data_IF_457824248828
#
_entry.id   IF_457824248828
#
_cell.length_a   1.000
_cell.length_b   1.000
_cell.length_c   1.000
_cell.angle_alpha   90.00
_cell.angle_beta   90.00
_cell.angle_gamma   90.00
#
_symmetry.space_group_name_H-M   'P 1'
#
loop_
_entity.id
_entity.type
_entity.pdbx_description
1 polymer ?
#
# COMPACT_ATOMS: atom_id res chain seq x y z
N UNK A 1 11.58 29.47 -6.93
CA UNK A 1 12.63 29.11 -7.84
C UNK A 1 13.79 28.48 -7.17
N UNK A 2 14.73 28.81 -6.17
CA UNK A 2 15.67 28.60 -5.35
C UNK A 2 15.27 27.38 -4.80
N UNK A 3 14.54 26.86 -4.26
CA UNK A 3 13.99 25.48 -3.51
C UNK A 3 13.90 23.95 -4.33
N UNK A 4 13.49 24.61 -5.31
CA UNK A 4 13.21 23.54 -6.58
C UNK A 4 14.43 23.18 -7.20
N UNK A 5 15.91 24.25 -7.13
CA UNK A 5 16.52 23.86 -7.81
C UNK A 5 17.58 23.33 -6.86
N UNK A 6 17.68 23.65 -5.70
CA UNK A 6 18.20 22.63 -4.41
C UNK A 6 18.09 21.93 -4.37
N UNK A 7 16.38 20.99 -4.49
CA UNK A 7 16.64 19.77 -4.85
C UNK A 7 17.05 18.92 -5.73
N UNK A 8 17.05 19.65 -7.12
CA UNK A 8 16.79 18.85 -8.21
C UNK A 8 18.42 19.03 -7.89
N UNK A 9 19.67 20.18 -7.64
CA UNK A 9 20.94 19.74 -7.40
C UNK A 9 21.66 18.64 -6.57
N UNK A 10 21.26 18.41 -5.71
CA UNK A 10 20.93 17.54 -4.32
C UNK A 10 20.26 16.00 -5.15
N UNK A 11 19.34 15.77 -5.75
CA UNK A 11 18.67 14.65 -6.44
C UNK A 11 19.93 14.09 -7.49
N UNK A 12 20.93 15.10 -8.44
CA UNK A 12 21.55 15.41 -9.26
C UNK A 12 23.07 14.86 -8.40
N UNK A 13 23.60 14.99 -7.31
CA UNK A 13 24.31 14.24 -6.51
C UNK A 13 24.25 13.11 -5.47
N UNK A 14 22.77 12.63 -5.21
CA UNK A 14 22.44 11.73 -5.14
C UNK A 14 22.48 10.36 -6.28
N UNK A 15 22.56 11.01 -7.24
CA UNK A 15 22.66 10.01 -8.59
C UNK A 15 24.12 9.50 -8.96
N UNK A 16 24.61 10.63 -8.73
CA UNK A 16 25.86 10.68 -9.16
C UNK A 16 26.90 9.29 -8.07
N UNK A 17 26.35 9.56 -6.44
CA UNK A 17 26.62 8.49 -5.36
C UNK A 17 26.21 7.36 -5.67
N UNK A 18 25.07 7.02 -6.65
CA UNK A 18 25.06 5.74 -6.41
C UNK A 18 25.11 5.14 -7.68
N UNK A 19 26.22 5.89 -8.55
CA UNK A 19 27.49 5.84 -9.38
C UNK A 19 26.78 5.04 -10.85
N UNK A 20 25.16 5.97 -11.43
CA UNK A 20 24.73 5.58 -12.27
C UNK A 20 23.59 4.41 -11.98
N UNK A 21 23.50 3.66 -11.06
CA UNK A 21 22.91 2.18 -10.87
C UNK A 21 21.31 2.72 -10.95
N UNK A 22 20.42 2.13 -11.43
CA UNK A 22 18.92 1.84 -10.98
C UNK A 22 18.51 1.68 -9.34
N UNK A 23 18.00 2.43 -9.00
CA UNK A 23 17.68 2.35 -7.44
C UNK A 23 16.18 3.33 -7.00
N UNK A 24 15.51 2.59 -6.14
CA UNK A 24 14.08 2.98 -5.47
C UNK A 24 15.00 4.31 -4.36
N UNK A 25 14.01 5.30 -4.33
CA UNK A 25 14.59 6.14 -3.35
C UNK A 25 13.28 6.21 -2.40
N UNK A 26 13.45 6.11 -1.62
CA UNK A 26 12.18 6.37 -0.56
C UNK A 26 12.31 7.58 -0.09
N UNK A 27 11.41 8.51 0.04
CA UNK A 27 11.28 9.90 0.97
C UNK A 27 10.41 9.71 2.54
N UNK A 28 11.68 9.50 3.88
CA UNK A 28 10.74 8.79 4.75
C UNK A 28 9.92 10.33 5.38
N UNK A 29 10.33 11.51 5.05
CA UNK A 29 9.59 12.67 5.46
C UNK A 29 8.31 13.09 4.91
N UNK A 30 8.11 12.22 3.55
CA UNK A 30 6.82 12.15 2.82
C UNK A 30 6.15 11.19 3.07
N UNK A 31 6.53 10.13 3.26
CA UNK A 31 5.61 9.21 4.37
C UNK A 31 5.25 9.46 5.83
N UNK A 32 5.71 9.90 6.37
CA UNK A 32 5.45 10.26 7.60
C UNK A 32 3.99 11.61 7.39
N UNK A 33 4.97 12.33 6.38
CA UNK A 33 3.60 13.16 6.32
C UNK A 33 2.49 13.03 5.87
N UNK A 34 2.70 12.12 4.86
CA UNK A 34 1.22 11.33 4.46
C UNK A 34 0.84 10.74 5.52
N UNK A 35 0.93 9.51 6.64
CA UNK A 35 0.61 9.19 7.52
C UNK A 35 -0.18 10.04 8.30
N UNK A 36 0.92 11.00 8.94
CA UNK A 36 0.37 12.06 10.00
C UNK A 36 -1.28 12.90 9.75
N UNK A 37 -0.72 13.37 8.38
CA UNK A 37 -1.70 14.18 7.59
C UNK A 37 -2.96 13.48 7.48
N UNK A 38 -3.15 12.18 7.09
CA UNK A 38 -4.00 11.89 7.03
C UNK A 38 -4.96 10.73 8.37
N UNK A 39 -4.14 10.46 9.44
CA UNK A 39 -4.33 10.48 10.88
C UNK A 39 -5.40 11.50 11.61
N UNK A 40 -4.80 12.91 11.23
CA UNK A 40 -4.47 13.97 12.22
C UNK A 40 -6.43 14.59 11.04
N UNK A 41 -6.48 14.50 10.12
CA UNK A 41 -7.74 14.51 9.58
C UNK A 41 -9.06 13.73 9.99
N UNK A 42 -8.97 12.59 10.10
CA UNK A 42 -9.72 11.89 10.36
C UNK A 42 -10.01 12.24 12.06
N UNK A 43 -9.23 12.12 12.69
CA UNK A 43 -9.02 12.63 14.71
C UNK A 43 -9.42 14.03 14.78
N UNK A 44 -9.68 14.52 13.56
CA UNK A 44 -10.02 15.92 13.73
C UNK A 44 -11.78 15.86 13.95
N UNK A 45 -12.05 15.04 13.45
CA UNK A 45 -13.78 14.25 13.54
C UNK A 45 -14.46 13.01 14.61
N UNK A 46 -13.17 12.41 14.25
CA UNK A 46 -13.22 11.15 15.16
C UNK A 46 -11.84 10.52 16.12
N UNK A 47 -12.09 11.30 16.95
CA UNK A 47 -10.82 10.94 17.99
C UNK A 47 -10.15 9.47 18.18
N UNK A 48 -10.79 8.32 18.15
CA UNK A 48 -10.97 6.97 18.03
C UNK A 48 -10.44 6.46 16.91
N UNK A 49 -9.84 7.34 16.16
CA UNK A 49 -9.19 6.30 14.45
C UNK A 49 -7.79 6.06 14.60
N UNK A 50 -7.42 4.97 14.16
CA UNK A 50 -6.42 4.14 13.87
C UNK A 50 -6.04 3.98 12.79
N UNK A 51 -5.18 4.28 11.91
CA UNK A 51 -4.13 3.72 10.71
C UNK A 51 -3.35 2.67 11.20
N UNK A 52 -4.03 1.15 10.10
CA UNK A 52 -3.64 0.22 9.66
C UNK A 52 -2.67 0.14 8.48
N UNK A 53 -1.48 -0.13 8.65
CA UNK A 53 -0.68 -0.16 7.35
C UNK A 53 -1.16 -1.16 6.65
N UNK A 54 -1.39 -1.50 5.21
CA UNK A 54 -1.21 -2.46 4.30
C UNK A 54 -0.26 -2.75 3.74
N UNK A 55 0.39 -3.60 4.64
CA UNK A 55 1.93 -4.32 4.22
C UNK A 55 1.48 -4.79 2.64
N UNK A 56 0.90 -5.88 2.37
CA UNK A 56 0.94 -5.91 0.87
C UNK A 56 1.19 -5.07 -0.06
N UNK A 57 0.92 -3.59 0.33
CA UNK A 57 1.31 -2.47 -0.88
C UNK A 57 2.96 -2.57 -0.87
N UNK A 58 3.58 -2.37 0.44
CA UNK A 58 5.18 -2.62 0.62
C UNK A 58 5.80 -2.37 1.66
N UNK A 59 6.09 -4.02 2.20
CA UNK A 59 6.58 -4.66 3.10
C UNK A 59 7.90 -4.38 3.84
N UNK A 60 8.48 -3.39 2.93
CA UNK A 60 10.28 -3.08 3.68
C UNK A 60 10.26 -2.98 5.20
N UNK A 61 10.88 -3.50 5.74
CA UNK A 61 10.87 -3.20 7.75
C UNK A 61 11.20 -2.07 8.10
N UNK A 62 11.90 -1.84 7.32
CA UNK A 62 12.52 -0.02 7.91
C UNK A 62 11.14 0.87 7.80
N UNK A 63 9.56 0.35 6.58
CA UNK A 63 9.08 1.52 6.46
C UNK A 63 7.92 0.71 7.13
N UNK A 64 7.44 -0.40 7.90
CA UNK A 64 6.91 -1.39 8.47
C UNK A 64 7.46 -0.35 10.02
N UNK A 65 8.28 -0.68 10.29
CA UNK A 65 9.10 0.25 11.56
C UNK A 65 9.39 1.57 11.64
N UNK A 66 8.79 2.46 10.53
CA UNK A 66 8.73 3.62 10.73
C UNK A 66 6.65 3.47 11.09
N UNK A 67 6.06 2.81 10.59
CA UNK A 67 4.83 3.17 10.59
C UNK A 67 4.25 2.55 12.32
N UNK A 68 4.84 1.67 13.21
CA UNK A 68 5.29 1.69 14.30
C UNK A 68 5.38 2.65 15.33
N UNK A 69 6.46 3.23 15.03
CA UNK A 69 7.00 4.24 15.66
C UNK A 69 6.20 5.29 15.73
N UNK A 70 5.13 5.35 14.54
CA UNK A 70 4.41 6.81 14.63
C UNK A 70 2.87 6.10 15.25
N UNK A 71 3.13 5.24 15.75
CA UNK A 71 1.54 4.93 16.19
C UNK A 71 0.66 3.77 15.35
N UNK A 72 0.88 3.37 14.38
CA UNK A 72 0.08 2.86 13.32
C UNK A 72 0.05 1.41 13.50
N UNK A 73 -0.46 1.12 12.80
CA UNK A 73 -1.43 -0.54 12.99
C UNK A 73 -0.82 -1.56 11.90
N UNK A 74 0.00 -2.69 11.62
CA UNK A 74 0.17 -3.83 10.93
C UNK A 74 -1.17 -4.42 10.32
N UNK A 75 -1.36 -3.74 9.01
CA UNK A 75 -2.69 -4.92 8.36
C UNK A 75 -1.88 -5.93 7.83
N UNK A 76 -2.17 -7.17 7.75
CA UNK A 76 -1.52 -8.62 6.81
C UNK A 76 -2.64 -9.39 6.73
N UNK A 77 -2.30 -10.20 5.36
CA UNK A 77 -2.85 -10.85 4.31
C UNK A 77 -2.52 -12.10 4.83
N UNK A 78 -1.08 -12.34 5.20
CA UNK A 78 -0.46 -13.71 5.17
C UNK A 78 0.50 -14.45 6.42
N UNK A 79 0.82 -15.67 6.22
CA UNK A 79 1.84 -15.92 7.35
C UNK A 79 3.18 -14.93 7.26
N UNK A 80 3.48 -14.67 5.71
CA UNK A 80 4.88 -14.64 5.73
C UNK A 80 4.93 -12.92 5.77
N UNK A 81 3.43 -12.00 5.52
CA UNK A 81 3.52 -10.44 6.27
C UNK A 81 3.23 -10.97 7.55
N UNK A 82 2.71 -11.72 8.25
CA UNK A 82 2.72 -11.25 10.02
C UNK A 82 4.18 -11.63 10.57
N UNK A 83 5.07 -13.06 10.23
CA UNK A 83 6.31 -13.06 10.56
C UNK A 83 7.06 -11.39 10.09
N UNK A 84 6.91 -10.93 9.05
CA UNK A 84 7.96 -9.56 9.16
C UNK A 84 6.95 -8.56 9.87
N UNK A 85 5.91 -8.63 10.06
CA UNK A 85 5.59 -7.37 11.39
C UNK A 85 5.71 -7.53 12.86
N UNK A 86 5.41 -9.05 12.86
CA UNK A 86 6.11 -9.57 14.42
C UNK A 86 7.39 -8.60 14.62
N UNK A 87 8.04 -8.61 13.79
CA UNK A 87 9.90 -8.66 13.64
C UNK A 87 9.84 -6.18 13.72
N UNK A 88 8.60 -6.08 13.26
CA UNK A 88 8.69 -4.52 13.31
C UNK A 88 7.93 -3.57 13.88
N UNK A 89 6.85 -5.16 14.89
CA UNK A 89 5.47 -4.04 16.11
C UNK A 89 6.72 -4.03 16.68
N UNK A 90 6.22 -3.13 17.63
CA UNK A 90 6.42 -3.16 19.17
C UNK A 90 5.24 -3.60 20.13
N UNK A 91 4.23 -3.81 19.71
CA UNK A 91 3.38 -4.01 20.69
C UNK A 91 2.13 -5.42 19.28
N UNK A 92 2.26 -6.53 19.60
CA UNK A 92 1.53 -7.10 18.62
C UNK A 92 -0.19 -7.56 18.63
N UNK A 93 -0.35 -6.29 19.35
CA UNK A 93 -1.79 -6.52 19.80
C UNK A 93 -2.32 -5.33 18.59
N UNK A 94 -1.48 -4.61 18.04
CA UNK A 94 -1.62 -3.96 16.71
C UNK A 94 -1.33 -4.55 15.88
N UNK A 95 -1.46 -5.82 15.39
CA UNK A 95 -1.63 -6.55 14.00
C UNK A 95 -3.31 -7.01 13.70
N UNK A 96 -3.28 -6.38 12.90
CA UNK A 96 -4.93 -7.36 12.23
C UNK A 96 -4.63 -8.15 10.89
N UNK A 97 -5.22 -8.73 10.97
CA UNK A 97 -5.22 -10.09 10.14
C UNK A 97 -6.51 -10.05 9.06
N UNK A 98 -6.29 -10.23 7.81
CA UNK A 98 -7.40 -10.08 6.87
C UNK A 98 -7.64 -11.07 5.87
N UNK A 99 -6.42 -12.02 5.97
CA UNK A 99 -6.20 -12.98 4.92
C UNK A 99 -7.44 -14.19 4.70
N UNK A 100 -7.49 -14.67 3.58
CA UNK A 100 -8.38 -15.04 3.01
C UNK A 100 -7.83 -17.10 3.49
N UNK A 101 -7.06 -17.31 3.79
CA UNK A 101 -6.94 -18.40 3.61
C UNK A 101 -6.82 -18.66 5.54
N UNK A 102 -7.39 -20.23 5.94
CA UNK A 102 -6.93 -20.64 7.69
C UNK A 102 -5.76 -20.42 7.62
N UNK A 103 -4.86 -19.72 8.54
CA UNK A 103 -3.77 -20.30 8.75
C UNK A 103 -3.06 -20.49 10.35
N UNK A 104 -2.28 -20.56 10.95
CA UNK A 104 -1.69 -20.67 12.10
C UNK A 104 -1.53 -19.57 13.06
N UNK A 105 -1.10 -18.30 12.27
CA UNK A 105 -0.73 -17.12 12.53
C UNK A 105 -2.31 -16.26 12.93
N UNK A 106 -3.30 -16.80 12.63
CA UNK A 106 -4.05 -16.18 12.54
C UNK A 106 -4.81 -16.22 14.68
N UNK A 107 -4.61 -17.50 15.03
CA UNK A 107 -5.10 -17.99 16.11
C UNK A 107 -3.31 -17.41 17.21
N UNK A 108 -2.20 -17.01 16.92
CA UNK A 108 -0.80 -16.34 17.78
C UNK A 108 -1.59 -14.85 17.52
N UNK A 109 -2.28 -13.99 16.86
CA UNK A 109 -2.30 -12.63 16.47
C UNK A 109 -3.68 -12.51 17.88
N UNK A 110 -4.59 -13.46 17.38
CA UNK A 110 -5.49 -13.61 18.34
C UNK A 110 -5.12 -13.72 20.04
N UNK A 111 -4.23 -14.70 19.99
CA UNK A 111 -4.15 -14.87 21.55
C UNK A 111 -2.91 -13.59 22.28
N UNK A 112 -2.29 -12.65 20.95
CA UNK A 112 -1.42 -11.70 21.41
C UNK A 112 -2.11 -10.25 21.61
N UNK A 113 -3.62 -10.54 21.32
CA UNK A 113 -4.69 -9.23 21.56
C UNK A 113 -4.82 -8.45 20.36
N UNK A 114 -4.22 -9.28 19.18
CA UNK A 114 -4.46 -8.44 17.93
C UNK A 114 -6.28 -8.67 17.29
N UNK A 115 -6.56 -8.46 16.24
CA UNK A 115 -7.64 -8.83 15.51
C UNK A 115 -7.25 -10.14 14.05
N UNK A 116 -8.51 -10.60 14.37
CA UNK A 116 -8.22 -11.40 12.66
C UNK A 116 -10.02 -10.89 12.22
N UNK A 117 -10.22 -10.54 10.86
CA UNK A 117 -11.48 -10.48 10.62
C UNK A 117 -11.79 -11.76 9.65
N UNK A 118 -12.59 -12.36 10.04
CA UNK A 118 -12.77 -13.64 9.19
C UNK A 118 -13.47 -13.17 7.97
N UNK A 119 -13.32 -13.76 7.05
CA UNK A 119 -13.96 -13.52 5.51
C UNK A 119 -15.46 -15.10 5.37
N UNK A 120 -14.87 -15.97 5.07
CA UNK A 120 -15.55 -17.31 4.96
C UNK A 120 -15.67 -17.99 5.97
N UNK A 121 -16.19 -19.11 6.31
CA UNK A 121 -16.83 -20.33 6.89
C UNK A 121 -15.89 -20.96 7.42
N UNK A 122 -15.33 -21.33 6.17
CA UNK A 122 -13.38 -22.20 6.81
C UNK A 122 -12.97 -21.59 7.57
N UNK A 123 -12.68 -20.00 7.44
CA UNK A 123 -11.98 -19.17 8.47
C UNK A 123 -12.04 -18.98 9.60
N UNK A 124 -13.83 -18.89 9.92
CA UNK A 124 -14.76 -19.06 11.04
C UNK A 124 -14.27 -19.92 11.77
N UNK A 125 -14.73 -21.33 11.39
CA UNK A 125 -14.46 -22.72 12.09
C UNK A 125 -13.34 -23.07 12.14
N UNK A 126 -12.01 -22.81 12.02
CA UNK A 126 -11.05 -23.10 12.06
C UNK A 126 -10.54 -22.26 13.66
N UNK A 127 -10.87 -21.03 13.62
CA UNK A 127 -11.12 -19.99 14.75
C UNK A 127 -11.69 -20.39 16.19
N UNK A 128 -12.89 -21.05 15.82
CA UNK A 128 -13.98 -21.56 16.54
C UNK A 128 -13.54 -22.69 17.03
N UNK A 129 -13.17 -23.36 17.00
CA UNK A 129 -12.53 -25.12 16.83
C UNK A 129 -11.40 -24.73 17.92
N UNK A 130 -10.68 -24.00 18.36
CA UNK A 130 -9.40 -23.90 18.68
C UNK A 130 -9.74 -23.70 20.59
N UNK A 131 -11.19 -23.41 20.81
CA UNK A 131 -11.35 -23.10 21.88
C UNK A 131 -10.93 -21.57 22.95
N UNK A 132 -10.45 -20.80 22.14
CA UNK A 132 -9.52 -20.09 23.10
C UNK A 132 -10.52 -19.14 23.90
N UNK A 133 -10.60 -18.69 25.42
CA UNK A 133 -11.10 -17.81 25.57
C UNK A 133 -10.73 -16.38 25.25
N UNK A 134 -11.82 -15.65 25.23
CA UNK A 134 -11.85 -14.07 24.80
C UNK A 134 -11.05 -13.38 23.62
N UNK A 135 -11.05 -14.28 22.75
CA UNK A 135 -10.59 -13.53 21.59
C UNK A 135 -11.68 -13.08 21.10
N UNK A 136 -10.93 -11.55 20.27
CA UNK A 136 -11.20 -10.73 19.34
C UNK A 136 -11.23 -11.13 17.98
N UNK A 137 -12.86 -11.27 17.92
CA UNK A 137 -12.92 -11.85 15.89
C UNK A 137 -13.62 -10.84 15.37
N UNK A 138 -12.99 -10.37 14.34
CA UNK A 138 -14.11 -9.37 13.57
C UNK A 138 -14.63 -10.52 12.41
N UNK A 139 -15.61 -9.88 11.54
CA UNK A 139 -16.61 -10.18 10.68
C UNK A 139 -16.14 -9.54 9.65
N UNK A 140 -15.70 -9.51 8.21
CA UNK A 140 -15.43 -9.42 6.74
C UNK A 140 -16.82 -9.03 6.41
N UNK A 141 -17.11 -7.69 5.94
CA UNK A 141 -18.66 -8.21 5.09
C UNK A 141 -18.16 -7.96 3.60
N UNK A 142 -18.37 -8.25 2.71
CA UNK A 142 -18.51 -8.73 1.24
C UNK A 142 -20.09 -7.84 0.78
N UNK A 143 -19.75 -7.61 -0.42
CA UNK A 143 -21.25 -7.54 -1.03
C UNK A 143 -21.35 -8.38 -2.45
N UNK A 144 -22.32 -8.46 -2.98
CA UNK A 144 -22.36 -9.63 -4.27
C UNK A 144 -21.63 -9.62 -5.15
N UNK A 145 -20.86 -8.37 -5.15
CA UNK A 145 -20.00 -8.44 -6.37
C UNK A 145 -18.44 -8.54 -6.03
N UNK A 146 -18.37 -9.39 -4.86
CA UNK A 146 -17.13 -8.98 -4.26
C UNK A 146 -17.41 -10.79 -3.99
N UNK A 147 -15.79 -11.24 -4.46
CA UNK A 147 -15.54 -12.57 -3.65
C UNK A 147 -14.72 -12.98 -2.71
N UNK A 148 -15.53 -11.98 -1.97
CA UNK A 148 -14.71 -11.27 -0.24
C UNK A 148 -15.71 -10.95 0.59
N UNK A 149 -15.45 -11.91 1.94
CA UNK A 149 -16.58 -11.45 2.95
C UNK A 149 -17.94 -12.40 2.62
N UNK A 150 -18.46 -12.49 4.08
CA UNK A 150 -19.78 -12.40 4.10
C UNK A 150 -20.67 -11.40 3.98
N UNK A 151 -21.72 -12.29 3.41
CA UNK A 151 -22.83 -11.38 2.44
C UNK A 151 -24.26 -10.63 4.08
N UNK A 152 -24.61 -9.91 3.72
CA UNK A 152 -25.52 -9.28 5.06
C UNK A 152 -26.41 -10.82 5.30
N UNK A 153 -27.14 -11.13 4.00
CA UNK A 153 -27.70 -12.58 4.47
C UNK A 153 -27.64 -13.63 5.45
N UNK A 154 -26.04 -13.48 5.58
CA UNK A 154 -25.12 -14.68 6.21
C UNK A 154 -25.02 -14.54 7.44
N UNK A 155 -25.05 -13.18 7.97
CA UNK A 155 -24.66 -12.70 9.41
C UNK A 155 -25.10 -13.06 10.18
N UNK A 156 -26.79 -13.47 9.97
CA UNK A 156 -27.52 -14.06 11.16
C UNK A 156 -27.06 -15.41 11.76
N UNK A 157 -26.68 -16.40 10.62
CA UNK A 157 -25.83 -17.73 10.46
C UNK A 157 -24.54 -17.35 11.55
N UNK A 158 -23.41 -16.69 10.85
CA UNK A 158 -22.13 -16.67 11.16
C UNK A 158 -22.28 -16.08 13.13
N UNK A 159 -23.64 -15.01 13.28
CA UNK A 159 -23.16 -14.47 14.70
C UNK A 159 -24.25 -15.95 15.19
N UNK A 160 -24.56 -16.65 15.02
CA UNK A 160 -24.91 -17.83 15.72
C UNK A 160 -23.80 -18.94 15.98
N UNK A 161 -23.21 -19.27 14.92
CA UNK A 161 -21.98 -19.53 15.25
C UNK A 161 -20.97 -19.46 16.08
N UNK A 162 -20.45 -18.08 16.13
CA UNK A 162 -19.95 -17.74 17.40
C UNK A 162 -20.45 -17.30 18.59
N UNK A 163 -21.58 -17.37 18.69
CA UNK A 163 -22.55 -17.26 20.02
C UNK A 163 -22.78 -18.93 20.50
N UNK A 164 -22.97 -20.20 19.40
CA UNK A 164 -23.26 -21.42 20.04
C UNK A 164 -21.48 -21.72 20.76
N UNK A 165 -20.46 -21.18 20.31
CA UNK A 165 -19.36 -21.43 20.30
C UNK A 165 -18.79 -20.24 21.50
N UNK A 166 -19.60 -19.51 22.18
CA UNK A 166 -19.56 -18.79 23.32
C UNK A 166 -18.11 -17.69 23.06
N UNK A 167 -18.03 -17.76 21.69
CA UNK A 167 -16.85 -16.49 21.26
C UNK A 167 -17.48 -14.78 20.69
N UNK A 168 -16.55 -14.18 21.43
CA UNK A 168 -16.69 -12.83 20.86
C UNK A 168 -16.95 -12.38 19.87
N UNK A 169 -17.51 -11.59 18.88
CA UNK A 169 -17.54 -10.89 18.05
C UNK A 169 -17.59 -9.46 18.87
N UNK A 170 -15.52 -8.52 18.51
CA UNK A 170 -15.44 -7.55 18.43
C UNK A 170 -15.52 -6.17 17.46
N UNK A 171 -15.66 -6.55 16.11
CA UNK A 171 -15.67 -5.42 15.13
C UNK A 171 -16.21 -6.47 14.39
N UNK A 172 -16.12 -5.48 13.24
CA UNK A 172 -16.39 -5.93 11.83
C UNK A 172 -15.73 -4.96 10.46
N UNK A 173 -15.20 -5.26 9.60
CA UNK A 173 -13.83 -4.86 8.56
C UNK A 173 -15.24 -5.20 7.07
N UNK A 174 -14.68 -4.10 6.49
CA UNK A 174 -14.95 -4.41 4.85
C UNK A 174 -13.93 -3.56 4.00
N UNK A 175 -13.68 -3.94 2.70
CA UNK A 175 -12.72 -3.57 1.91
C UNK A 175 -13.27 -3.32 0.75
N UNK A 176 -13.51 -2.54 -0.06
CA UNK A 176 -15.24 -2.18 -0.98
C UNK A 176 -13.50 -1.83 -2.12
N UNK A 177 -13.46 -2.69 -3.42
CA UNK A 177 -12.88 -2.18 -4.75
C UNK A 177 -13.62 -1.23 -5.42
N UNK A 178 -12.85 -1.59 -6.83
CA UNK A 178 -13.65 0.01 -7.76
C UNK A 178 -13.35 1.07 -6.88
N UNK A 179 -14.23 2.23 -7.50
CA UNK A 179 -13.75 3.65 -7.17
C UNK A 179 -13.52 4.18 -5.49
N UNK A 180 -12.87 5.35 -5.89
CA UNK A 180 -12.44 5.86 -4.93
C UNK A 180 -13.01 6.69 -4.24
N UNK A 181 -14.13 7.12 -5.03
CA UNK A 181 -14.99 8.76 -5.02
C UNK A 181 -15.53 8.71 -3.68
N UNK A 182 -15.77 9.83 -3.34
CA UNK A 182 -16.28 10.34 -1.89
C UNK A 182 -17.91 9.98 -1.78
N UNK A 183 -18.43 9.28 -2.94
CA UNK A 183 -19.59 8.91 -2.79
C UNK A 183 -20.11 7.34 -2.65
N UNK A 184 -18.52 6.67 -3.30
CA UNK A 184 -18.53 5.48 -2.89
C UNK A 184 -18.27 5.03 -1.14
N UNK A 185 -17.24 5.77 -0.57
CA UNK A 185 -17.04 5.90 0.47
C UNK A 185 -17.78 6.59 1.83
N UNK A 186 -18.78 7.64 1.25
CA UNK A 186 -20.10 7.60 2.26
C UNK A 186 -21.30 6.33 2.28
N UNK A 187 -21.43 5.71 1.25
CA UNK A 187 -22.53 4.41 0.82
C UNK A 187 -21.89 3.53 1.50
N UNK A 188 -20.63 3.28 1.85
CA UNK A 188 -19.82 2.21 2.25
C UNK A 188 -19.66 2.81 3.67
N UNK A 189 -19.86 3.65 4.60
CA UNK A 189 -19.70 4.24 5.71
C UNK A 189 -21.13 3.83 6.43
N UNK A 190 -22.06 5.02 5.75
CA UNK A 190 -23.38 4.23 6.27
C UNK A 190 -23.75 2.91 6.11
N UNK A 191 -23.41 2.46 5.21
CA UNK A 191 -23.65 0.64 5.19
C UNK A 191 -23.11 -0.19 6.13
N UNK A 192 -21.80 -0.03 6.62
CA UNK A 192 -21.25 -0.50 7.41
C UNK A 192 -21.60 0.10 8.68
N UNK A 193 -21.86 1.30 9.16
CA UNK A 193 -22.89 2.17 10.21
C UNK A 193 -24.04 0.92 11.03
N UNK A 194 -24.68 0.87 9.53
CA UNK A 194 -26.24 0.41 9.66
C UNK A 194 -25.98 -1.34 10.08
N UNK A 195 -25.26 -1.91 9.52
CA UNK A 195 -24.55 -3.04 9.85
C UNK A 195 -24.40 -3.50 11.35
N UNK A 196 -23.55 -2.82 11.91
CA UNK A 196 -22.61 -2.48 13.17
C UNK A 196 -23.52 -2.60 13.98
N UNK A 197 -24.57 -1.86 14.18
CA UNK A 197 -25.93 -1.25 14.71
C UNK A 197 -26.81 -2.73 14.80
N UNK A 198 -27.19 -3.48 13.56
CA UNK A 198 -28.07 -4.77 13.60
C UNK A 198 -27.28 -5.11 14.17
N UNK A 199 -26.01 -5.93 14.60
CA UNK A 199 -25.17 -7.11 14.62
C UNK A 199 -24.82 -6.40 16.32
N UNK A 200 -24.88 -5.26 16.95
CA UNK A 200 -24.84 -5.27 18.56
C UNK A 200 -25.93 -5.24 18.68
N UNK A 201 -27.30 -4.63 18.09
CA UNK A 201 -28.83 -5.17 18.97
C UNK A 201 -29.12 -6.82 18.86
N UNK A 202 -28.37 -8.05 17.97
CA UNK A 202 -28.54 -9.32 18.34
C UNK A 202 -27.60 -9.59 19.28
N UNK A 203 -26.19 -9.07 19.26
CA UNK A 203 -25.42 -9.64 20.37
C UNK A 203 -25.37 -9.29 21.94
N UNK A 204 -26.25 -7.81 21.92
CA UNK A 204 -26.39 -7.48 23.15
C UNK A 204 -25.28 -6.83 23.63
N UNK A 205 -24.45 -6.55 23.30
CA UNK A 205 -23.07 -5.69 23.91
C UNK A 205 -22.38 -4.64 22.48
N UNK A 206 -21.88 -3.64 22.69
CA UNK A 206 -21.15 -2.93 21.85
C UNK A 206 -20.13 -3.68 21.18
N UNK A 207 -19.51 -3.21 19.64
CA UNK A 207 -18.77 -3.62 18.88
C UNK A 207 -17.17 -2.86 19.04
N UNK A 208 -16.28 -3.32 19.47
CA UNK A 208 -15.10 -2.66 19.96
C UNK A 208 -14.29 -1.58 18.79
N UNK A 209 -14.42 -2.20 17.49
CA UNK A 209 -14.11 -1.57 16.17
C UNK A 209 -15.01 -1.68 15.14
N UNK A 210 -14.79 -0.67 14.26
CA UNK A 210 -15.29 -0.87 12.69
C UNK A 210 -14.46 -0.42 12.02
N UNK A 211 -13.55 -0.97 10.76
CA UNK A 211 -12.63 -1.46 10.16
C UNK A 211 -13.18 -0.76 8.90
N UNK A 212 -12.86 -0.11 8.01
CA UNK A 212 -13.40 0.89 6.56
C UNK A 212 -12.02 -0.01 5.31
N UNK A 213 -11.07 -0.54 6.05
CA UNK A 213 -10.18 -0.82 4.87
C UNK A 213 -9.74 0.02 4.22
N UNK A 214 -8.85 0.11 3.37
CA UNK A 214 -8.50 1.11 2.58
C UNK A 214 -9.20 1.87 1.51
N UNK A 215 -7.91 1.68 0.44
CA UNK A 215 -8.62 2.05 -0.94
C UNK A 215 -8.93 3.23 -1.16
N UNK A 216 -8.06 4.30 -0.55
CA UNK A 216 -8.38 6.03 -0.39
C UNK A 216 -7.13 6.32 -1.57
N UNK A 217 -7.63 7.70 -2.49
CA UNK A 217 -6.74 8.62 -3.33
C UNK A 217 -5.73 8.47 -2.05
N UNK A 218 -4.10 8.72 -2.95
CA UNK A 218 -2.96 9.01 -2.01
C UNK A 218 -2.76 10.60 -3.09
N UNK A 219 -1.49 11.21 -2.45
CA UNK A 219 -0.84 12.62 -3.06
C UNK A 219 -0.32 12.10 -4.62
N UNK A 220 -0.87 12.93 -5.39
CA UNK A 220 -0.05 12.55 -6.71
C UNK A 220 0.51 14.20 -7.39
N UNK A 221 1.32 14.13 -8.41
CA UNK A 221 1.15 15.04 -9.34
C UNK A 221 0.27 15.31 -10.00
N UNK A 222 0.51 16.76 -10.42
CA UNK A 222 -0.99 16.70 -11.53
C UNK A 222 -0.82 16.02 -12.61
N UNK A 223 0.19 15.86 -13.36
CA UNK A 223 0.13 15.34 -14.53
C UNK A 223 -0.55 13.84 -14.50
N UNK A 224 -0.09 12.75 -13.28
CA UNK A 224 -0.77 12.00 -13.04
C UNK A 224 -2.22 12.07 -12.82
N UNK A 225 -2.50 12.96 -11.68
CA UNK A 225 -4.06 13.21 -11.46
C UNK A 225 -5.08 13.45 -12.65
N UNK A 226 -4.06 14.61 -13.32
CA UNK A 226 -5.31 14.48 -14.57
C UNK A 226 -5.74 13.32 -15.23
N UNK A 227 -4.86 11.86 -15.27
CA UNK A 227 -5.11 10.88 -15.83
C UNK A 227 -6.22 9.83 -15.63
N UNK A 228 -6.80 10.31 -13.82
CA UNK A 228 -8.05 10.00 -13.26
C UNK A 228 -9.17 10.28 -13.82
N UNK A 229 -9.43 11.51 -14.70
CA UNK A 229 -10.88 11.87 -14.96
C UNK A 229 -11.90 12.22 -13.83
N UNK A 230 -11.22 12.42 -12.67
CA UNK A 230 -12.28 12.76 -11.78
C UNK A 230 -11.69 13.56 -10.81
N UNK A 231 -12.48 14.40 -9.88
CA UNK A 231 -11.82 14.67 -8.48
C UNK A 231 -11.72 14.33 -7.64
N UNK A 232 -9.75 14.44 -7.37
CA UNK A 232 -9.43 13.24 -6.50
C UNK A 232 -9.50 13.80 -4.79
N UNK A 233 -10.28 13.39 -4.17
CA UNK A 233 -10.48 13.95 -3.12
C UNK A 233 -9.17 13.83 -2.02
N UNK A 234 -9.23 15.00 -1.24
CA UNK A 234 -7.93 14.97 -0.06
C UNK A 234 -8.39 14.13 1.02
N UNK A 235 -7.20 13.82 2.11
CA UNK A 235 -7.40 13.34 3.29
C UNK A 235 -8.72 14.01 4.10
N UNK A 236 -8.93 15.32 3.92
CA UNK A 236 -9.52 16.18 4.96
C UNK A 236 -11.14 15.62 4.04
N UNK A 237 -11.03 15.73 3.01
CA UNK A 237 -12.87 15.53 2.68
C UNK A 237 -13.05 14.10 2.76
N UNK A 238 -12.34 12.67 2.80
CA UNK A 238 -12.70 11.65 3.02
C UNK A 238 -12.87 11.79 4.75
N UNK A 239 -12.08 12.53 5.29
CA UNK A 239 -12.19 12.33 6.57
C UNK A 239 -13.60 12.88 7.28
N UNK A 240 -14.16 14.44 6.49
CA UNK A 240 -15.37 14.87 6.73
C UNK A 240 -16.32 13.80 6.28
N UNK A 241 -16.19 13.04 4.86
CA UNK A 241 -17.58 12.38 4.50
C UNK A 241 -17.48 11.06 5.70
N UNK A 242 -16.65 10.65 6.32
CA UNK A 242 -16.62 9.18 7.09
C UNK A 242 -16.53 9.50 8.39
N UNK A 243 -15.75 10.20 8.71
CA UNK A 243 -15.48 10.45 10.43
C UNK A 243 -16.36 10.98 11.13
N UNK A 244 -16.97 12.52 10.56
CA UNK A 244 -17.69 12.93 10.92
C UNK A 244 -19.38 12.17 11.37
N UNK A 245 -19.61 11.29 10.27
CA UNK A 245 -20.85 10.30 9.70
C UNK A 245 -20.58 9.01 11.15
N UNK A 246 -19.43 8.47 11.37
CA UNK A 246 -19.15 7.57 12.52
C UNK A 246 -19.35 8.50 13.92
N UNK A 247 -19.15 9.82 14.40
CA UNK A 247 -18.89 10.26 15.32
C UNK A 247 -20.28 10.91 15.63
N UNK A 248 -21.42 11.14 14.53
CA UNK A 248 -22.64 11.38 14.71
C UNK A 248 -23.25 9.66 15.05
N UNK A 249 -22.89 9.13 14.64
CA UNK A 249 -23.81 7.63 15.03
C UNK A 249 -23.51 7.41 16.33
N UNK A 250 -22.36 7.68 16.98
CA UNK A 250 -22.14 7.29 18.55
C UNK A 250 -21.42 8.02 19.11
N UNK A 251 -21.96 9.08 19.24
CA UNK A 251 -21.90 10.49 20.14
C UNK A 251 -22.21 10.62 21.71
N UNK A 252 -23.57 9.74 21.16
CA UNK A 252 -23.79 9.38 23.00
C UNK A 252 -23.48 8.20 23.60
N UNK A 253 -22.41 7.81 22.81
CA UNK A 253 -22.08 6.45 23.58
C UNK A 253 -21.07 6.64 25.03
N UNK A 254 -20.79 5.94 25.63
CA UNK A 254 -19.66 5.95 26.96
C UNK A 254 -18.46 5.67 26.33
N UNK A 255 -18.91 4.48 25.54
CA UNK A 255 -17.45 3.52 24.62
C UNK A 255 -17.89 4.08 23.03
N UNK A 256 -16.91 4.38 22.54
CA UNK A 256 -17.12 4.66 21.36
C UNK A 256 -16.08 3.59 20.63
N UNK A 257 -16.82 2.65 19.49
CA UNK A 257 -15.86 1.91 18.58
C UNK A 257 -14.42 2.75 18.36
N UNK A 258 -13.67 1.78 17.98
CA UNK A 258 -12.40 2.51 17.48
C UNK A 258 -12.50 2.02 15.84
N UNK A 259 -12.62 3.23 15.37
CA UNK A 259 -12.59 3.64 13.53
C UNK A 259 -11.09 2.93 13.17
N UNK A 260 -10.77 1.80 12.05
CA UNK A 260 -9.92 1.82 11.31
C UNK A 260 -9.88 1.85 9.71
N UNK A 261 -8.81 2.31 9.41
CA UNK A 261 -8.56 2.80 8.09
C UNK A 261 -7.11 2.00 7.93
N UNK A 262 -7.07 0.97 6.56
CA UNK A 262 -6.10 0.29 6.09
C UNK A 262 -5.64 0.95 4.59
N UNK A 263 -4.96 2.09 4.56
CA UNK A 263 -4.26 2.39 3.53
C UNK A 263 -2.43 1.84 3.23
N UNK A 264 -2.50 1.54 2.19
CA UNK A 264 -1.63 0.99 1.35
C UNK A 264 -1.11 2.69 1.04
N UNK A 265 -1.61 2.39 -0.38
CA UNK A 265 -1.20 3.08 -1.63
C UNK A 265 -1.21 4.88 -1.24
N UNK A 266 -2.00 5.06 -0.37
CA UNK A 266 -2.23 6.53 -0.21
C UNK A 266 -1.20 6.99 1.05
N UNK A 267 -0.18 6.27 1.32
CA UNK A 267 0.77 6.80 2.05
C UNK A 267 1.61 6.55 1.45
N UNK A 268 2.32 5.49 0.72
CA UNK A 268 3.19 5.28 0.23
C UNK A 268 3.89 5.30 -1.31
N UNK A 269 2.40 5.49 -2.02
CA UNK A 269 2.95 5.56 -3.18
C UNK A 269 4.41 6.75 -3.94
N UNK A 270 3.62 8.23 -3.57
CA UNK A 270 4.38 9.21 -4.00
C UNK A 270 5.42 9.16 -2.91
N UNK A 271 6.00 8.55 -1.41
CA UNK A 271 6.57 8.69 -0.86
C UNK A 271 7.95 7.73 -1.83
N UNK A 272 7.52 6.92 -2.56
CA UNK A 272 8.97 6.03 -3.84
C UNK A 272 8.53 6.73 -4.96
N UNK A 273 10.33 6.75 -5.22
CA UNK A 273 10.66 7.26 -6.70
C UNK A 273 11.77 6.58 -7.39
N UNK A 274 11.65 5.85 -8.38
CA UNK A 274 12.54 5.58 -9.12
C UNK A 274 13.61 6.01 -10.07
N UNK A 275 14.72 5.74 -9.43
CA UNK A 275 16.58 6.75 -10.23
C UNK A 275 16.23 5.18 -11.33
N UNK A 276 16.15 6.25 -12.50
CA UNK A 276 17.24 5.34 -13.76
C UNK A 276 17.64 6.12 -15.09
N UNK A 277 18.41 5.58 -16.00
CA UNK A 277 18.94 6.40 -16.81
C UNK A 277 18.51 5.42 -18.36
N UNK A 278 18.66 6.76 -19.07
CA UNK A 278 18.33 6.48 -20.76
C UNK A 278 19.43 5.65 -21.15
N UNK A 279 19.02 4.63 -21.59
CA UNK A 279 20.14 3.70 -21.97
C UNK A 279 19.99 3.53 -23.37
N UNK A 280 19.27 3.75 -23.89
CA UNK A 280 18.87 3.69 -25.69
C UNK A 280 17.74 4.66 -26.29
N UNK A 281 17.79 5.55 -27.52
CA UNK A 281 17.29 6.34 -27.73
C UNK A 281 16.87 5.53 -29.54
N UNK A 282 15.22 5.62 -30.32
CA UNK A 282 15.57 5.05 -31.58
C UNK A 282 14.46 5.15 -32.39
N UNK A 283 15.00 5.74 -33.25
CA UNK A 283 13.34 6.31 -34.25
C UNK A 283 12.69 5.25 -34.75
N UNK A 284 11.63 5.22 -34.31
CA UNK A 284 10.11 3.51 -35.13
C UNK A 284 9.52 4.40 -35.62
N UNK A 285 9.21 4.95 -37.04
CA UNK A 285 8.78 5.24 -37.98
C UNK A 285 8.62 6.05 -37.80
N UNK A 286 7.63 7.46 -36.81
CA UNK A 286 7.78 8.81 -36.90
C UNK A 286 7.89 9.00 -35.21
N UNK A 287 7.82 7.97 -34.52
CA UNK A 287 7.98 8.11 -32.90
C UNK A 287 9.46 7.71 -32.36
N UNK A 288 9.76 8.74 -31.46
CA UNK A 288 10.82 8.37 -30.89
C UNK A 288 10.56 7.35 -29.64
N UNK A 289 11.56 6.47 -29.15
CA UNK A 289 11.28 5.46 -28.48
C UNK A 289 12.73 5.54 -27.27
N UNK A 290 12.51 5.86 -26.14
CA UNK A 290 13.86 5.38 -25.66
C UNK A 290 13.48 4.02 -24.63
N UNK A 291 14.81 3.80 -24.42
CA UNK A 291 14.99 2.25 -23.32
C UNK A 291 15.50 2.88 -21.84
N UNK A 292 14.75 2.40 -20.99
CA UNK A 292 15.64 2.90 -19.26
C UNK A 292 16.44 1.70 -18.90
N UNK A 293 17.23 1.70 -18.28
CA UNK A 293 17.58 0.59 -17.14
C UNK A 293 16.76 0.03 -16.28
N UNK A 294 15.16 0.48 -16.16
CA UNK A 294 14.68 0.20 -15.13
C UNK A 294 13.43 -0.73 -16.60
N UNK A 295 12.05 -1.27 -15.37
CA UNK A 295 11.25 -1.24 -16.41
C UNK A 295 10.00 -1.23 -15.71
N UNK A 296 9.05 -1.24 -16.12
CA UNK A 296 7.43 -0.83 -15.57
C UNK A 296 7.27 -1.96 -14.52
N UNK A 297 7.65 -2.96 -14.47
CA UNK A 297 7.60 -3.78 -13.10
C UNK A 297 8.22 -3.20 -11.97
N UNK A 298 9.50 -2.36 -11.81
CA UNK A 298 10.14 -1.70 -11.25
C UNK A 298 9.01 -0.34 -10.44
N UNK A 299 8.10 -0.16 -11.63
CA UNK A 299 7.29 0.98 -11.37
C UNK A 299 5.81 0.51 -9.85
N UNK A 300 5.60 -0.62 -10.08
CA UNK A 300 4.41 -1.02 -9.94
C UNK A 300 3.21 -0.97 -10.52
N UNK A 301 2.49 -1.65 -10.09
CA UNK A 301 1.43 -1.65 -10.79
C UNK A 301 0.28 -0.33 -11.44
N UNK A 302 0.77 0.70 -10.99
CA UNK A 302 0.17 1.61 -11.54
C UNK A 302 0.89 1.83 -13.21
N UNK A 303 1.73 1.85 -13.55
CA UNK A 303 2.47 1.58 -14.78
C UNK A 303 1.81 0.82 -15.93
N UNK A 304 0.59 0.10 -15.40
CA UNK A 304 0.16 -0.98 -16.57
C UNK A 304 -1.28 -0.27 -16.99
N UNK A 305 -1.31 1.17 -16.55
CA UNK A 305 -2.58 1.79 -16.88
C UNK A 305 -2.76 3.23 -16.87
N UNK A 306 -1.98 3.91 -15.89
CA UNK A 306 -1.13 5.25 -16.12
C UNK A 306 -0.06 5.48 -16.82
N UNK A 307 0.72 6.59 -17.13
CA UNK A 307 1.38 7.24 -17.80
C UNK A 307 2.34 7.63 -16.71
N UNK A 308 3.53 7.10 -16.07
CA UNK A 308 4.38 8.02 -15.00
C UNK A 308 4.54 9.30 -15.19
N UNK A 309 4.82 9.95 -14.14
CA UNK A 309 5.27 11.69 -14.32
C UNK A 309 6.83 10.93 -14.04
N UNK A 310 7.61 11.34 -15.36
CA UNK A 310 8.95 11.61 -15.16
C UNK A 310 9.85 12.85 -15.00
N UNK A 311 10.75 13.02 -14.16
CA UNK A 311 11.48 14.04 -14.13
C UNK A 311 12.80 14.18 -15.07
N UNK A 312 13.02 14.67 -15.72
CA UNK A 312 14.65 14.85 -16.34
C UNK A 312 15.43 15.38 -14.54
N UNK A 313 16.63 15.04 -14.44
CA UNK A 313 17.24 15.68 -13.53
C UNK A 313 18.86 16.52 -14.18
N UNK A 314 18.87 16.42 -15.29
CA UNK A 314 19.94 17.58 -16.14
C UNK A 314 19.23 18.57 -16.60
N UNK A 315 19.83 19.73 -16.69
CA UNK A 315 19.58 20.92 -17.04
C UNK A 315 19.58 21.12 -18.55
N UNK A 316 19.82 19.75 -19.17
CA UNK A 316 20.66 20.16 -20.74
C UNK A 316 19.50 20.05 -21.04
N UNK A 317 19.06 20.91 -22.32
CA UNK A 317 18.10 20.56 -23.01
C UNK A 317 17.98 20.04 -24.50
N UNK A 318 19.52 19.36 -24.65
CA UNK A 318 19.72 18.26 -25.31
C UNK A 318 18.94 16.81 -25.69
N UNK A 319 18.15 16.80 -26.67
CA UNK A 319 17.48 15.62 -26.95
C UNK A 319 16.40 16.12 -27.36
N UNK A 320 15.24 14.74 -27.91
CA UNK A 320 14.70 15.41 -29.21
C UNK A 320 13.13 16.05 -28.28
N UNK A 321 12.63 16.91 -28.90
CA UNK A 321 11.90 17.83 -28.15
C UNK A 321 10.46 17.44 -29.05
N UNK A 322 9.86 16.00 -28.13
CA UNK A 322 8.11 15.73 -29.12
C UNK A 322 8.05 14.81 -28.49
N UNK A 323 7.11 14.02 -28.91
CA UNK A 323 6.18 12.72 -28.23
C UNK A 323 6.93 11.78 -28.07
N UNK A 324 7.49 11.06 -27.60
CA UNK A 324 8.29 10.32 -26.86
C UNK A 324 7.61 8.77 -25.89
N UNK A 325 8.24 8.04 -26.38
CA UNK A 325 7.28 6.62 -25.78
C UNK A 325 8.90 6.03 -25.11
N UNK A 326 8.20 6.24 -23.63
CA UNK A 326 9.60 5.46 -22.50
C UNK A 326 9.03 4.15 -22.53
N UNK A 327 10.19 2.90 -22.75
CA UNK A 327 9.89 2.18 -22.23
C UNK A 327 10.65 1.37 -21.16
N UNK A 328 11.03 0.19 -20.06
CA UNK A 328 11.57 -0.41 -19.52
C UNK A 328 12.61 -1.17 -20.57
N UNK A 329 13.25 -2.06 -19.68
CA UNK A 329 14.44 -2.95 -20.39
C UNK A 329 14.19 -4.38 -20.95
N UNK A 330 12.84 -5.07 -20.65
CA UNK A 330 12.60 -6.06 -20.97
C UNK A 330 11.96 -6.51 -22.36
N UNK A 331 11.71 -7.47 -22.64
CA UNK A 331 11.26 -7.90 -24.01
C UNK A 331 9.79 -8.30 -24.21
N UNK A 332 9.00 -7.05 -23.07
CA UNK A 332 7.26 -7.41 -23.31
C UNK A 332 7.37 -5.86 -24.31
N UNK A 333 6.22 -6.54 -24.67
CA UNK A 333 5.77 -5.05 -25.79
C UNK A 333 5.12 -3.75 -25.12
N UNK A 334 4.52 -4.89 -23.99
CA UNK A 334 3.72 -3.49 -22.84
C UNK A 334 4.70 -2.90 -21.67
N UNK A 335 6.19 -3.05 -21.62
CA UNK A 335 7.19 -2.37 -21.21
C UNK A 335 7.17 -1.41 -20.92
N UNK A 336 6.23 -0.17 -21.13
CA UNK A 336 5.76 1.19 -21.12
C UNK A 336 5.79 2.15 -19.40
N UNK A 337 6.43 2.76 -19.30
CA UNK A 337 6.75 3.64 -18.32
C UNK A 337 6.16 5.12 -18.40
N UNK A 338 5.79 5.32 -19.54
CA UNK A 338 5.39 6.38 -20.12
C UNK A 338 4.54 6.56 -21.70
N UNK A 339 3.69 6.41 -22.06
CA UNK A 339 3.42 6.69 -23.27
C UNK A 339 3.49 7.72 -24.16
N UNK A 340 3.48 8.74 -23.85
CA UNK A 340 3.57 10.03 -24.60
C UNK A 340 4.12 11.42 -23.50
N UNK A 341 5.36 10.84 -23.74
CA UNK A 341 6.62 12.01 -22.52
C UNK A 341 6.91 12.91 -23.71
N UNK A 342 6.74 14.70 -23.16
CA UNK A 342 6.95 15.79 -23.98
C UNK A 342 8.14 16.03 -23.15
N UNK A 343 9.54 16.03 -23.51
CA UNK A 343 10.62 16.60 -23.03
C UNK A 343 11.63 15.96 -23.93
N UNK A 344 13.15 16.50 -23.30
CA UNK A 344 14.23 16.12 -24.45
C UNK A 344 14.84 14.89 -23.57
N UNK A 345 14.76 14.30 -24.38
CA UNK A 345 15.75 13.04 -23.71
C UNK A 345 17.13 12.37 -24.45
N UNK A 346 17.99 12.28 -24.01
CA UNK A 346 18.95 11.69 -24.71
C UNK A 346 19.01 10.61 -24.13
N UNK A 347 20.88 10.07 -24.19
CA UNK A 347 21.04 8.56 -24.08
C UNK A 347 22.41 9.22 -22.67
N UNK A 348 22.19 8.33 -21.91
CA UNK A 348 22.50 8.99 -20.75
C UNK A 348 21.92 9.74 -19.62
N UNK A 349 20.70 10.61 -19.92
CA UNK A 349 20.30 11.55 -18.96
C UNK A 349 19.69 10.42 -17.82
N UNK A 350 19.65 10.85 -16.76
CA UNK A 350 18.93 10.56 -15.54
C UNK A 350 17.99 11.05 -15.23
N UNK A 351 16.78 9.85 -15.41
CA UNK A 351 15.65 10.50 -14.83
C UNK A 351 14.73 10.34 -13.85
N UNK A 352 14.10 10.54 -12.37
CA UNK A 352 13.10 10.16 -11.36
C UNK A 352 11.75 9.85 -12.01
N UNK A 353 11.20 8.98 -11.64
CA UNK A 353 10.12 7.60 -12.04
C UNK A 353 9.28 8.27 -10.94
N UNK A 354 7.96 8.49 -10.28
CA UNK A 354 7.50 9.45 -9.27
C UNK A 354 6.08 8.10 -9.35
N UNK A 355 5.95 8.58 -8.09
CA UNK A 355 4.93 7.56 -7.62
C UNK A 355 5.17 6.01 -7.71
N UNK A 356 5.96 5.66 -7.71
CA UNK A 356 6.63 3.77 -7.28
C UNK A 356 6.26 3.23 -6.33
N UNK A 357 6.21 3.65 -5.45
CA UNK A 357 5.76 3.28 -3.68
C UNK A 357 4.98 1.68 -3.18
N UNK A 358 3.67 1.56 -4.40
CA UNK A 358 2.84 0.97 -4.03
C UNK A 358 2.94 -0.10 -4.97
N UNK A 359 3.03 -1.93 -4.76
CA UNK A 359 2.72 -2.39 -5.24
C UNK A 359 4.27 -2.94 -6.44
N UNK A 360 5.36 -1.91 -6.36
CA UNK A 360 6.64 -2.26 -6.67
C UNK A 360 7.30 -3.39 -6.40
N UNK A 361 8.05 -3.23 -4.93
CA UNK A 361 8.63 -4.45 -4.84
C UNK A 361 8.08 -5.54 -3.89
N UNK A 362 7.17 -5.57 -3.73
CA UNK A 362 5.84 -6.50 -3.08
C UNK A 362 5.48 -7.69 -4.04
N UNK A 363 5.24 -6.95 -5.78
CA UNK A 363 5.21 -7.69 -6.77
C UNK A 363 5.77 -8.29 -7.66
N UNK A 364 7.06 -7.22 -7.69
CA UNK A 364 8.31 -7.71 -8.63
C UNK A 364 8.68 -8.83 -8.28
N UNK A 365 9.00 -9.90 -8.94
CA UNK A 365 9.95 -11.11 -9.06
C UNK A 365 11.46 -10.82 -9.77
N UNK A 366 11.55 -11.55 -9.80
CA UNK A 366 12.96 -11.51 -10.34
C UNK A 366 12.77 -11.87 -12.13
N UNK A 367 12.65 -10.79 -12.75
CA UNK A 367 12.28 -10.99 -14.19
C UNK A 367 13.35 -9.99 -14.93
N UNK A 368 13.98 -10.98 -15.54
CA UNK A 368 15.22 -10.87 -16.23
C UNK A 368 16.62 -10.38 -15.80
N UNK A 369 16.17 -8.92 -14.99
CA UNK A 369 16.88 -8.56 -14.04
C UNK A 369 16.69 -8.66 -12.30
N UNK A 370 17.71 -8.84 -11.54
CA UNK A 370 17.51 -8.83 -10.21
C UNK A 370 16.61 -7.29 -9.25
N UNK A 371 16.00 -7.44 -8.36
CA UNK A 371 15.35 -6.41 -7.73
C UNK A 371 16.31 -5.49 -7.26
N UNK A 372 16.22 -4.11 -7.77
CA UNK A 372 16.71 -2.93 -7.58
C UNK A 372 17.14 -2.42 -5.87
N UNK A 373 18.46 -2.16 -5.44
CA UNK A 373 18.39 -1.87 -4.14
C UNK A 373 17.72 -0.65 -4.02
N UNK A 374 17.24 -0.40 -2.71
CA UNK A 374 16.27 1.03 -1.98
C UNK A 374 17.14 1.70 -1.24
N UNK A 375 16.67 3.28 -1.31
CA UNK A 375 17.71 4.20 -0.31
C UNK A 375 16.94 4.97 0.28
N UNK A 376 16.82 4.95 1.66
CA UNK A 376 16.10 5.84 2.61
C UNK A 376 16.82 7.64 2.07
N UNK A 377 15.78 8.43 1.78
CA UNK A 377 16.10 9.85 1.52
C UNK A 377 15.38 10.93 2.62
N UNK A 378 15.99 11.68 3.06
CA UNK A 378 15.29 12.99 3.23
C UNK A 378 14.38 13.64 2.12
N UNK A 379 13.71 14.53 2.95
CA UNK A 379 12.99 15.72 1.95
C UNK A 379 13.65 16.73 1.02
N UNK A 380 15.04 16.92 1.39
CA UNK A 380 15.72 17.67 0.39
C UNK A 380 16.84 16.36 -0.77
N UNK A 381 16.44 15.37 -0.50
CA UNK A 381 17.04 14.24 -1.01
C UNK A 381 18.04 13.57 -0.96
N UNK A 382 18.79 13.85 0.23
CA UNK A 382 20.57 13.42 0.65
C UNK A 382 19.80 11.79 1.25
N UNK A 383 20.13 11.11 1.03
CA UNK A 383 20.59 9.69 1.25
C UNK A 383 20.88 9.37 2.81
N UNK A 384 20.29 8.92 3.17
CA UNK A 384 20.32 8.65 4.67
C UNK A 384 20.57 7.28 5.26
N UNK A 385 20.59 6.28 4.33
CA UNK A 385 20.95 5.31 4.11
C UNK A 385 20.51 3.94 3.47
N UNK A 386 20.87 3.06 2.91
CA UNK A 386 20.29 1.58 2.17
C UNK A 386 19.54 1.23 3.19
N UNK A 387 18.38 0.77 2.77
CA UNK A 387 17.20 -0.20 3.31
C UNK A 387 16.89 -1.34 3.15
N UNK A 388 17.07 -1.40 1.87
CA UNK A 388 16.78 -3.04 0.99
C UNK A 388 18.41 -2.96 -0.09
N UNK A 389 19.44 -4.05 0.09
CA UNK A 389 19.91 -4.22 -0.95
C UNK A 389 19.60 -4.59 -2.25
N UNK A 390 20.75 -4.22 -3.03
CA UNK A 390 20.62 -5.16 -4.48
C UNK A 390 20.00 -6.40 -4.68
N UNK A 391 19.19 -7.10 -5.42
CA UNK A 391 18.68 -8.56 -5.71
C UNK A 391 20.14 -9.36 -6.39
N UNK A 392 20.82 -10.29 -5.73
CA UNK A 392 22.11 -10.78 -6.52
C UNK A 392 21.43 -12.53 -7.82
N UNK A 393 22.11 -12.11 -8.53
CA UNK A 393 21.47 -13.51 -9.37
C UNK A 393 22.10 -14.64 -8.44
N UNK A 394 22.80 -14.81 -7.67
CA UNK A 394 23.50 -15.64 -6.75
C UNK A 394 21.98 -16.28 -6.09
N UNK A 395 21.24 -15.38 -5.64
CA UNK A 395 19.77 -15.32 -5.20
C UNK A 395 18.56 -16.42 -6.05
N UNK A 396 18.48 -15.47 -7.01
CA UNK A 396 18.06 -16.47 -8.15
C UNK A 396 18.14 -18.28 -8.15
N UNK A 397 19.55 -17.86 -8.57
CA UNK A 397 19.90 -19.21 -9.24
C UNK A 397 19.76 -20.07 -7.47
N UNK A 398 20.04 -19.72 -6.23
CA UNK A 398 19.53 -20.47 -5.15
C UNK A 398 18.41 -21.43 -5.20
N UNK A 399 17.54 -20.14 -5.72
CA UNK A 399 16.12 -20.34 -5.14
C UNK A 399 15.42 -21.45 -6.47
N UNK A 400 16.39 -21.77 -7.29
CA UNK A 400 15.95 -23.00 -8.76
C UNK A 400 16.66 -23.75 -8.34
N UNK A 401 17.78 -24.50 -7.48
CA UNK A 401 18.81 -25.29 -6.95
C UNK A 401 17.61 -26.04 -6.01
N UNK A 402 16.90 -27.53 -6.34
CA UNK A 402 17.15 -27.98 -4.99
C UNK A 402 18.04 -29.18 -4.51
N UNK A 403 18.33 -28.50 -3.05
CA UNK A 403 19.01 -29.33 -2.29
C UNK A 403 20.52 -28.38 -1.90
N UNK A 404 20.68 -27.19 -2.18
CA UNK A 404 21.77 -26.30 -1.90
C UNK A 404 22.96 -26.43 -2.80
N UNK A 405 23.42 -27.39 -3.34
CA UNK A 405 24.31 -28.02 -4.28
C UNK A 405 24.38 -26.96 -5.91
N UNK A 406 25.33 -26.22 -5.88
CA UNK A 406 26.13 -25.20 -6.73
C UNK A 406 26.01 -26.34 -7.40
N UNK A 407 25.51 -25.82 -8.50
CA UNK A 407 25.86 -26.09 -10.01
C UNK A 407 27.27 -25.27 -10.19
N UNK A 408 28.47 -26.10 -10.42
CA UNK A 408 29.21 -25.20 -11.23
C UNK A 408 29.06 -25.57 -12.42
N UNK A 409 28.77 -23.81 -13.14
CA UNK A 409 28.93 -23.75 -14.76
C UNK A 409 30.15 -23.12 -14.78
#
# INVERSE_FOLDING_TARGET
>A
MEYKELQLEQLNKTATELYGNPAYLFNADRFIKNFTDLQNAFREYYPNTRIAYSYKTNYIPEICKLVDSLGGYAEVVSSMEEIIARACVSDTSRIIYNGLLPEECMLDILNKGGKVNVESEECLKYVLHKNYADVKIGIRIGDENSRFGFLESDLFEVLGMTIAAKQKVSGIHCHVGGSRSLETWKKKTARMLRIAKDIEKILGYPLEYIDLGGHLYGRMDDDLKKQFGEDIPTFQDYAEAVAKEVMETYKDRKSMPQLILEPGTALIADAVSVLATVQNLKLRGKKHVVTLDVSSFDCGMIADYKDLTIQKLSSSKAGYEGSTVVCGYTCMEEDYINRDYHGALEKGDRILIKNCGAYSISMKGNFIFPSLPMYMVNDCNEIIREIKGEGKTDDAVRRCLIGGKRCVI
#
